data_IF_119140313454
#
_entry.id   IF_119140313454
#
_cell.length_a   1.000
_cell.length_b   1.000
_cell.length_c   1.000
_cell.angle_alpha   90.00
_cell.angle_beta   90.00
_cell.angle_gamma   90.00
#
_symmetry.space_group_name_H-M   'P 1'
#
loop_
_entity.id
_entity.type
_entity.pdbx_description
1 polymer ?
2 polymer ?
3 branched ?
4 non-polymer ?
#
# COMPACT_ATOMS: atom_id res chain seq x y z
N UNK A 1 -24.40 -21.23 -24.74
CA UNK A 1 -23.19 -20.93 -25.50
C UNK A 1 -22.00 -21.71 -24.96
N UNK A 2 -21.90 -21.80 -23.64
CA UNK A 2 -20.81 -22.50 -22.97
C UNK A 2 -21.27 -23.90 -22.60
N UNK A 3 -20.47 -24.89 -22.96
CA UNK A 3 -20.72 -26.28 -22.60
C UNK A 3 -19.60 -26.77 -21.71
N UNK A 4 -19.96 -27.46 -20.62
CA UNK A 4 -19.03 -27.94 -19.61
C UNK A 4 -18.83 -29.44 -19.73
N UNK A 5 -17.66 -29.91 -19.31
CA UNK A 5 -17.35 -31.33 -19.34
C UNK A 5 -16.40 -31.65 -18.20
N UNK A 6 -16.83 -32.54 -17.29
CA UNK A 6 -16.02 -33.00 -16.18
C UNK A 6 -15.16 -34.19 -16.60
N UNK A 7 -14.07 -34.39 -15.87
CA UNK A 7 -13.16 -35.49 -16.16
C UNK A 7 -12.23 -35.71 -14.98
N UNK A 8 -11.86 -36.97 -14.75
CA UNK A 8 -10.86 -37.30 -13.74
C UNK A 8 -11.43 -37.62 -12.38
N UNK A 9 -12.36 -38.57 -12.31
CA UNK A 9 -12.94 -38.97 -11.04
C UNK A 9 -13.28 -40.44 -10.99
N UNK A 10 -12.90 -41.10 -9.90
CA UNK A 10 -13.16 -42.51 -9.74
C UNK A 10 -13.08 -42.94 -8.29
N UNK A 11 -12.65 -44.18 -8.07
CA UNK A 11 -12.52 -44.75 -6.74
C UNK A 11 -11.12 -44.52 -6.20
N UNK A 12 -11.04 -44.18 -4.91
CA UNK A 12 -9.78 -43.93 -4.23
C UNK A 12 -9.87 -44.42 -2.79
N UNK A 13 -8.72 -44.67 -2.20
CA UNK A 13 -8.77 -45.08 -0.81
C UNK A 13 -8.72 -43.85 0.10
N UNK A 14 -9.45 -43.89 1.23
CA UNK A 14 -9.50 -42.74 2.13
C UNK A 14 -8.13 -42.23 2.53
N UNK A 15 -7.86 -40.96 2.23
CA UNK A 15 -6.57 -40.35 2.46
C UNK A 15 -5.80 -40.02 1.20
N UNK A 16 -6.37 -40.28 0.03
CA UNK A 16 -5.70 -40.03 -1.23
C UNK A 16 -5.99 -38.66 -1.80
N UNK A 17 -5.69 -38.50 -3.09
CA UNK A 17 -5.86 -37.23 -3.78
C UNK A 17 -6.37 -37.48 -5.20
N UNK A 18 -7.05 -36.47 -5.73
CA UNK A 18 -7.55 -36.51 -7.10
C UNK A 18 -7.53 -35.08 -7.66
N UNK A 19 -7.58 -34.98 -8.99
CA UNK A 19 -7.62 -33.69 -9.67
C UNK A 19 -8.74 -33.73 -10.70
N UNK A 20 -9.89 -33.17 -10.35
CA UNK A 20 -11.02 -33.13 -11.28
C UNK A 20 -10.88 -31.92 -12.20
N UNK A 21 -10.85 -32.15 -13.50
CA UNK A 21 -10.75 -31.07 -14.46
C UNK A 21 -12.10 -30.87 -15.15
N UNK A 22 -12.40 -29.62 -15.49
CA UNK A 22 -13.65 -29.25 -16.14
C UNK A 22 -13.33 -28.32 -17.30
N UNK A 23 -13.62 -28.77 -18.52
CA UNK A 23 -13.34 -27.99 -19.72
C UNK A 23 -14.62 -27.36 -20.26
N UNK A 24 -14.48 -26.17 -20.83
CA UNK A 24 -15.60 -25.44 -21.41
C UNK A 24 -15.35 -25.22 -22.90
N UNK A 25 -16.44 -25.12 -23.65
CA UNK A 25 -16.39 -24.81 -25.06
C UNK A 25 -17.46 -23.80 -25.40
N UNK A 26 -17.22 -23.01 -26.43
CA UNK A 26 -18.21 -22.05 -26.88
C UNK A 26 -17.83 -20.62 -26.54
N UNK A 27 -17.38 -20.39 -25.32
CA UNK A 27 -16.93 -19.08 -24.87
C UNK A 27 -15.84 -19.26 -23.83
N UNK A 28 -15.08 -18.20 -23.61
CA UNK A 28 -13.98 -18.25 -22.65
C UNK A 28 -14.52 -18.30 -21.23
N UNK A 29 -13.77 -18.97 -20.35
CA UNK A 29 -14.18 -19.11 -18.96
C UNK A 29 -14.25 -17.76 -18.25
N UNK A 30 -13.42 -16.80 -18.64
CA UNK A 30 -13.37 -15.51 -17.95
C UNK A 30 -14.72 -14.81 -17.95
N UNK A 31 -15.55 -15.08 -18.96
CA UNK A 31 -16.87 -14.47 -19.06
C UNK A 31 -17.93 -15.16 -18.22
N UNK A 32 -17.56 -16.20 -17.48
CA UNK A 32 -18.50 -16.99 -16.70
C UNK A 32 -17.98 -17.17 -15.27
N UNK A 33 -18.91 -17.33 -14.34
CA UNK A 33 -18.59 -17.75 -12.98
C UNK A 33 -18.69 -19.26 -12.89
N UNK A 34 -17.79 -19.88 -12.13
CA UNK A 34 -17.68 -21.33 -12.10
C UNK A 34 -17.90 -21.87 -10.69
N UNK A 35 -18.43 -23.09 -10.61
CA UNK A 35 -18.63 -23.71 -9.31
C UNK A 35 -18.65 -25.22 -9.47
N UNK A 36 -18.16 -25.91 -8.45
CA UNK A 36 -18.23 -27.35 -8.34
C UNK A 36 -19.35 -27.70 -7.35
N UNK A 37 -20.16 -28.68 -7.72
CA UNK A 37 -21.32 -29.05 -6.93
C UNK A 37 -21.24 -30.52 -6.53
N UNK A 38 -21.69 -30.83 -5.33
CA UNK A 38 -21.74 -32.19 -4.82
C UNK A 38 -23.16 -32.73 -4.92
N UNK A 39 -23.27 -34.06 -4.96
CA UNK A 39 -24.59 -34.70 -4.92
C UNK A 39 -24.36 -36.17 -4.55
N UNK A 40 -24.58 -36.49 -3.28
CA UNK A 40 -24.53 -37.89 -2.85
C UNK A 40 -25.84 -38.59 -3.19
N UNK A 41 -25.84 -39.91 -3.03
CA UNK A 41 -26.98 -40.73 -3.41
C UNK A 41 -28.22 -40.31 -2.62
N UNK A 42 -29.27 -39.93 -3.34
CA UNK A 42 -30.53 -39.53 -2.72
C UNK A 42 -30.42 -38.29 -1.84
N UNK A 43 -29.60 -37.33 -2.26
CA UNK A 43 -29.43 -36.09 -1.52
C UNK A 43 -29.43 -34.91 -2.49
N UNK A 44 -29.55 -33.72 -1.93
CA UNK A 44 -29.60 -32.51 -2.73
C UNK A 44 -28.21 -32.10 -3.20
N UNK A 45 -28.18 -31.21 -4.19
CA UNK A 45 -26.92 -30.69 -4.71
C UNK A 45 -26.37 -29.61 -3.79
N UNK A 46 -25.15 -29.82 -3.29
CA UNK A 46 -24.47 -28.83 -2.48
C UNK A 46 -23.27 -28.26 -3.23
N UNK A 47 -22.83 -27.08 -2.80
CA UNK A 47 -21.70 -26.39 -3.39
C UNK A 47 -20.46 -26.61 -2.54
N UNK A 48 -19.34 -26.89 -3.20
CA UNK A 48 -18.07 -27.15 -2.52
C UNK A 48 -17.04 -26.05 -2.82
N UNK A 49 -16.87 -25.71 -4.09
CA UNK A 49 -15.90 -24.71 -4.52
C UNK A 49 -16.55 -23.77 -5.52
N UNK A 50 -16.13 -22.51 -5.48
CA UNK A 50 -16.66 -21.50 -6.37
C UNK A 50 -15.58 -20.52 -6.79
N UNK A 51 -15.85 -19.84 -7.90
CA UNK A 51 -14.85 -18.97 -8.51
C UNK A 51 -15.58 -17.87 -9.27
N UNK A 52 -15.27 -16.62 -8.91
CA UNK A 52 -15.77 -15.46 -9.60
C UNK A 52 -15.04 -15.28 -10.93
N UNK A 53 -15.52 -14.34 -11.74
CA UNK A 53 -14.91 -14.08 -13.03
C UNK A 53 -13.54 -13.44 -12.90
N UNK A 54 -13.25 -12.81 -11.76
CA UNK A 54 -11.92 -12.23 -11.55
C UNK A 54 -10.82 -13.29 -11.54
N UNK A 55 -11.18 -14.55 -11.34
CA UNK A 55 -10.21 -15.62 -11.22
C UNK A 55 -9.40 -15.62 -9.95
N UNK A 56 -9.52 -14.59 -9.12
CA UNK A 56 -8.73 -14.50 -7.90
C UNK A 56 -9.56 -14.73 -6.65
N UNK A 57 -10.87 -14.59 -6.70
CA UNK A 57 -11.73 -14.77 -5.54
C UNK A 57 -12.31 -16.19 -5.60
N UNK A 58 -11.73 -17.09 -4.81
CA UNK A 58 -12.18 -18.47 -4.73
C UNK A 58 -12.88 -18.71 -3.40
N UNK A 59 -14.01 -19.41 -3.45
CA UNK A 59 -14.77 -19.79 -2.27
C UNK A 59 -14.66 -21.29 -2.07
N UNK A 60 -14.48 -21.72 -0.83
CA UNK A 60 -14.42 -23.14 -0.49
C UNK A 60 -15.40 -23.42 0.62
N UNK A 61 -16.31 -24.36 0.37
CA UNK A 61 -17.25 -24.75 1.41
C UNK A 61 -16.51 -25.27 2.63
N UNK A 62 -17.10 -25.06 3.81
CA UNK A 62 -16.47 -25.46 5.06
C UNK A 62 -16.19 -26.96 5.13
N UNK A 63 -16.92 -27.77 4.38
CA UNK A 63 -16.66 -29.20 4.36
C UNK A 63 -15.30 -29.49 3.74
N UNK A 64 -15.07 -29.00 2.52
CA UNK A 64 -13.81 -29.22 1.82
C UNK A 64 -12.77 -28.16 2.13
N UNK A 65 -13.05 -27.23 3.04
CA UNK A 65 -12.10 -26.16 3.33
C UNK A 65 -10.84 -26.73 3.97
N UNK A 66 -9.69 -26.21 3.54
CA UNK A 66 -8.41 -26.71 4.00
C UNK A 66 -7.90 -27.96 3.29
N UNK A 67 -8.65 -28.45 2.30
CA UNK A 67 -8.23 -29.64 1.54
C UNK A 67 -8.47 -29.54 0.04
N UNK A 68 -9.43 -28.74 -0.43
CA UNK A 68 -9.70 -28.59 -1.85
C UNK A 68 -9.17 -27.24 -2.33
N UNK A 69 -8.86 -27.16 -3.61
CA UNK A 69 -8.27 -25.96 -4.19
C UNK A 69 -8.68 -25.84 -5.65
N UNK A 70 -9.25 -24.69 -6.03
CA UNK A 70 -9.73 -24.48 -7.38
C UNK A 70 -8.73 -23.62 -8.14
N UNK A 71 -8.66 -23.83 -9.45
CA UNK A 71 -7.71 -23.13 -10.30
C UNK A 71 -8.28 -23.04 -11.71
N UNK A 72 -7.73 -22.12 -12.50
CA UNK A 72 -8.26 -21.84 -13.85
C UNK A 72 -7.10 -21.65 -14.82
N UNK A 73 -6.85 -22.65 -15.65
CA UNK A 73 -5.93 -22.54 -16.77
C UNK A 73 -6.70 -21.93 -17.93
N UNK A 74 -6.57 -20.61 -18.10
CA UNK A 74 -7.28 -19.92 -19.16
C UNK A 74 -6.74 -20.27 -20.54
N UNK A 75 -5.46 -20.66 -20.61
CA UNK A 75 -4.89 -21.09 -21.88
C UNK A 75 -5.58 -22.37 -22.36
N UNK A 76 -5.68 -23.37 -21.48
CA UNK A 76 -6.40 -24.59 -21.80
C UNK A 76 -7.91 -24.47 -21.61
N UNK A 77 -8.38 -23.34 -21.10
CA UNK A 77 -9.81 -23.12 -20.84
C UNK A 77 -10.38 -24.22 -19.96
N UNK A 78 -9.75 -24.41 -18.79
CA UNK A 78 -10.12 -25.51 -17.90
C UNK A 78 -10.05 -25.04 -16.45
N UNK A 79 -10.95 -25.58 -15.63
CA UNK A 79 -10.96 -25.34 -14.20
C UNK A 79 -10.57 -26.64 -13.50
N UNK A 80 -9.53 -26.58 -12.68
CA UNK A 80 -9.02 -27.74 -11.96
C UNK A 80 -9.44 -27.65 -10.49
N UNK A 81 -9.95 -28.75 -9.97
CA UNK A 81 -10.32 -28.90 -8.56
C UNK A 81 -9.40 -29.96 -7.99
N UNK A 82 -8.39 -29.52 -7.23
CA UNK A 82 -7.49 -30.42 -6.51
C UNK A 82 -8.15 -30.81 -5.19
N UNK A 83 -8.28 -32.12 -4.97
CA UNK A 83 -9.00 -32.67 -3.82
C UNK A 83 -8.03 -33.60 -3.08
N UNK A 84 -7.49 -33.12 -1.98
CA UNK A 84 -6.54 -33.89 -1.18
C UNK A 84 -7.17 -34.28 0.15
N UNK A 85 -6.64 -35.34 0.74
CA UNK A 85 -7.16 -35.91 1.99
C UNK A 85 -8.64 -36.25 1.85
N UNK A 86 -8.93 -37.11 0.88
CA UNK A 86 -10.31 -37.48 0.59
C UNK A 86 -10.89 -38.34 1.70
N UNK A 87 -12.09 -37.99 2.14
CA UNK A 87 -12.76 -38.61 3.29
C UNK A 87 -14.04 -39.29 2.84
N UNK A 88 -14.58 -40.23 3.63
CA UNK A 88 -15.75 -40.99 3.17
C UNK A 88 -16.95 -40.15 2.75
N UNK A 89 -17.11 -38.94 3.30
CA UNK A 89 -18.23 -38.10 2.94
C UNK A 89 -18.14 -37.56 1.52
N UNK A 90 -16.94 -37.49 0.94
CA UNK A 90 -16.77 -36.93 -0.40
C UNK A 90 -17.39 -37.78 -1.49
N UNK A 91 -17.82 -39.01 -1.18
CA UNK A 91 -18.43 -39.90 -2.16
C UNK A 91 -19.68 -39.28 -2.77
N UNK A 92 -19.58 -38.81 -4.02
CA UNK A 92 -20.70 -38.14 -4.68
C UNK A 92 -20.39 -37.97 -6.16
N UNK A 93 -21.40 -37.55 -6.91
CA UNK A 93 -21.25 -37.23 -8.33
C UNK A 93 -20.93 -35.75 -8.41
N UNK A 94 -19.66 -35.42 -8.66
CA UNK A 94 -19.23 -34.03 -8.69
C UNK A 94 -19.58 -33.41 -10.04
N UNK A 95 -20.33 -32.32 -9.99
CA UNK A 95 -20.78 -31.59 -11.17
C UNK A 95 -20.02 -30.28 -11.30
N UNK A 96 -20.03 -29.74 -12.52
CA UNK A 96 -19.35 -28.49 -12.86
C UNK A 96 -20.38 -27.55 -13.47
N UNK A 97 -20.71 -26.48 -12.74
CA UNK A 97 -21.71 -25.51 -13.16
C UNK A 97 -21.06 -24.18 -13.51
N UNK A 98 -21.66 -23.48 -14.47
CA UNK A 98 -21.15 -22.19 -14.93
C UNK A 98 -22.34 -21.27 -15.21
N UNK A 99 -22.24 -20.03 -14.74
CA UNK A 99 -23.26 -19.02 -14.96
C UNK A 99 -22.65 -17.81 -15.65
N UNK A 100 -23.51 -16.95 -16.18
CA UNK A 100 -23.09 -15.77 -16.93
C UNK A 100 -23.55 -14.51 -16.21
N UNK A 101 -22.58 -13.68 -15.81
CA UNK A 101 -22.88 -12.43 -15.12
C UNK A 101 -21.96 -11.34 -15.62
N UNK A 102 -22.41 -10.10 -15.49
CA UNK A 102 -21.61 -8.92 -15.83
C UNK A 102 -20.94 -8.31 -14.62
N UNK A 103 -20.71 -9.11 -13.58
CA UNK A 103 -19.98 -8.69 -12.38
C UNK A 103 -18.91 -9.73 -12.08
N UNK A 104 -17.74 -9.27 -11.66
CA UNK A 104 -16.55 -10.10 -11.60
C UNK A 104 -16.22 -10.53 -10.18
N UNK A 105 -17.07 -10.22 -9.20
CA UNK A 105 -16.69 -10.38 -7.80
C UNK A 105 -17.72 -11.17 -7.00
N UNK A 106 -18.63 -11.89 -7.65
CA UNK A 106 -19.67 -12.62 -6.94
C UNK A 106 -19.78 -14.03 -7.50
N UNK A 107 -20.38 -14.91 -6.70
CA UNK A 107 -20.64 -16.29 -7.06
C UNK A 107 -21.96 -16.71 -6.44
N UNK A 108 -22.76 -17.45 -7.21
CA UNK A 108 -24.08 -17.87 -6.75
C UNK A 108 -23.97 -19.08 -5.82
N UNK A 109 -24.95 -19.20 -4.93
CA UNK A 109 -24.97 -20.27 -3.94
C UNK A 109 -25.87 -21.44 -4.35
N UNK A 110 -27.08 -21.15 -4.80
CA UNK A 110 -28.01 -22.22 -5.12
C UNK A 110 -27.75 -22.76 -6.52
N UNK A 111 -27.86 -24.07 -6.72
CA UNK A 111 -27.65 -24.63 -8.07
C UNK A 111 -28.66 -24.14 -9.10
N UNK A 112 -29.82 -23.63 -8.66
CA UNK A 112 -30.81 -23.17 -9.63
C UNK A 112 -30.33 -21.89 -10.34
N UNK A 113 -29.57 -21.06 -9.63
CA UNK A 113 -29.07 -19.82 -10.22
C UNK A 113 -28.04 -20.07 -11.32
N UNK A 114 -27.65 -21.32 -11.54
CA UNK A 114 -26.67 -21.65 -12.55
C UNK A 114 -27.37 -22.15 -13.80
N UNK A 115 -27.36 -21.40 -14.90
CA UNK A 115 -28.01 -21.87 -16.13
C UNK A 115 -27.30 -23.03 -16.78
N UNK A 116 -25.97 -22.96 -16.90
CA UNK A 116 -25.20 -23.98 -17.60
C UNK A 116 -24.67 -25.01 -16.61
N UNK A 117 -24.76 -26.27 -16.99
CA UNK A 117 -24.28 -27.37 -16.15
C UNK A 117 -23.55 -28.38 -17.01
N UNK A 118 -22.76 -29.24 -16.35
CA UNK A 118 -22.03 -30.27 -17.03
C UNK A 118 -22.34 -31.65 -16.50
N UNK A 119 -22.14 -32.67 -17.33
CA UNK A 119 -22.35 -34.05 -16.88
C UNK A 119 -21.33 -34.43 -15.81
N UNK A 120 -21.81 -34.68 -14.59
CA UNK A 120 -20.92 -34.91 -13.48
C UNK A 120 -20.15 -36.21 -13.60
N UNK A 121 -19.05 -36.28 -12.85
CA UNK A 121 -18.22 -37.46 -12.77
C UNK A 121 -18.26 -38.00 -11.34
N UNK A 122 -18.41 -39.31 -11.21
CA UNK A 122 -18.53 -39.94 -9.90
C UNK A 122 -17.17 -40.00 -9.20
N UNK A 123 -17.17 -39.71 -7.91
CA UNK A 123 -15.98 -39.80 -7.07
C UNK A 123 -16.37 -40.60 -5.84
N UNK A 124 -15.89 -41.83 -5.75
CA UNK A 124 -16.12 -42.71 -4.61
C UNK A 124 -14.82 -42.90 -3.84
N UNK A 125 -14.92 -42.95 -2.52
CA UNK A 125 -13.74 -43.14 -1.69
C UNK A 125 -13.97 -44.26 -0.69
N UNK B 9 -11.12 12.64 -10.80
CA UNK B 9 -10.85 12.82 -9.38
C UNK B 9 -12.06 12.41 -8.54
N UNK B 10 -12.27 11.09 -8.40
CA UNK B 10 -13.37 10.55 -7.63
C UNK B 10 -13.02 10.23 -6.19
N UNK B 11 -11.83 9.70 -5.93
CA UNK B 11 -11.40 9.38 -4.57
C UNK B 11 -10.12 10.07 -4.16
N UNK B 12 -9.39 10.68 -5.08
CA UNK B 12 -8.13 11.33 -4.78
C UNK B 12 -8.24 12.81 -5.11
N UNK B 13 -8.19 13.66 -4.10
CA UNK B 13 -8.30 15.10 -4.27
C UNK B 13 -7.04 15.80 -3.76
N UNK B 14 -6.58 16.78 -4.53
CA UNK B 14 -5.37 17.54 -4.21
C UNK B 14 -5.76 18.98 -3.93
N UNK B 15 -5.75 19.35 -2.65
CA UNK B 15 -6.00 20.73 -2.24
C UNK B 15 -4.70 21.53 -2.35
N UNK B 16 -4.78 22.65 -3.08
CA UNK B 16 -3.61 23.50 -3.32
C UNK B 16 -3.28 24.37 -2.11
N UNK B 17 -4.29 24.81 -1.37
CA UNK B 17 -4.05 25.66 -0.21
C UNK B 17 -3.18 24.94 0.82
N UNK B 18 -3.57 23.73 1.19
CA UNK B 18 -2.79 22.91 2.12
C UNK B 18 -1.79 22.01 1.40
N UNK B 19 -1.79 22.00 0.07
CA UNK B 19 -0.91 21.14 -0.73
C UNK B 19 -1.01 19.69 -0.27
N UNK B 20 -2.24 19.22 -0.05
CA UNK B 20 -2.47 17.90 0.52
C UNK B 20 -3.22 17.05 -0.50
N UNK B 21 -2.78 15.81 -0.66
CA UNK B 21 -3.41 14.87 -1.58
C UNK B 21 -4.04 13.78 -0.72
N UNK B 22 -5.36 13.85 -0.57
CA UNK B 22 -6.09 12.86 0.22
C UNK B 22 -6.78 11.87 -0.70
N UNK B 23 -6.52 10.59 -0.47
CA UNK B 23 -7.13 9.49 -1.20
C UNK B 23 -7.84 8.58 -0.20
N UNK B 24 -9.09 8.22 -0.51
CA UNK B 24 -9.89 7.33 0.33
C UNK B 24 -10.17 6.06 -0.46
N UNK B 25 -9.62 4.95 0.01
CA UNK B 25 -9.80 3.66 -0.64
C UNK B 25 -10.46 2.70 0.33
N UNK B 26 -11.74 2.93 0.62
CA UNK B 26 -12.48 2.05 1.52
C UNK B 26 -13.72 1.55 0.81
N UNK B 27 -14.64 2.46 0.49
CA UNK B 27 -15.85 2.07 -0.23
C UNK B 27 -15.56 1.56 -1.63
N UNK B 28 -14.40 1.93 -2.20
CA UNK B 28 -14.06 1.43 -3.53
C UNK B 28 -13.70 -0.05 -3.49
N UNK B 29 -13.17 -0.54 -2.37
CA UNK B 29 -12.81 -1.93 -2.21
C UNK B 29 -13.77 -2.66 -1.27
N UNK B 30 -14.92 -2.07 -0.98
CA UNK B 30 -15.89 -2.72 -0.10
C UNK B 30 -16.45 -3.96 -0.78
N UNK B 31 -16.53 -5.05 -0.03
CA UNK B 31 -16.94 -6.34 -0.55
C UNK B 31 -18.44 -6.60 -0.42
N UNK B 32 -19.23 -5.56 -0.18
CA UNK B 32 -20.67 -5.72 0.00
C UNK B 32 -21.47 -5.36 -1.24
N UNK B 33 -20.83 -4.84 -2.29
CA UNK B 33 -21.53 -4.40 -3.49
C UNK B 33 -21.00 -5.18 -4.68
N UNK B 34 -21.90 -5.53 -5.60
CA UNK B 34 -21.49 -6.11 -6.87
C UNK B 34 -20.65 -5.11 -7.64
N UNK B 35 -19.50 -5.57 -8.15
CA UNK B 35 -18.56 -4.69 -8.83
C UNK B 35 -18.25 -5.21 -10.23
N UNK B 36 -18.15 -4.28 -11.17
CA UNK B 36 -17.92 -4.61 -12.58
C UNK B 36 -16.44 -4.64 -12.95
N UNK B 37 -15.57 -4.00 -12.16
CA UNK B 37 -14.15 -3.95 -12.45
C UNK B 37 -13.37 -4.40 -11.22
N UNK B 38 -12.44 -5.33 -11.42
CA UNK B 38 -11.66 -5.87 -10.31
C UNK B 38 -10.47 -4.98 -9.95
N UNK B 39 -9.94 -4.24 -10.91
CA UNK B 39 -8.82 -3.33 -10.68
C UNK B 39 -9.28 -1.91 -10.97
N UNK B 40 -9.34 -1.08 -9.92
CA UNK B 40 -9.69 0.32 -10.06
C UNK B 40 -8.41 1.14 -9.94
N UNK B 41 -8.13 1.96 -10.94
CA UNK B 41 -6.89 2.71 -11.01
C UNK B 41 -7.16 4.20 -10.82
N UNK B 42 -6.28 4.86 -10.09
CA UNK B 42 -6.34 6.30 -9.87
C UNK B 42 -4.93 6.85 -9.86
N UNK B 43 -4.65 7.82 -10.73
CA UNK B 43 -3.31 8.38 -10.89
C UNK B 43 -3.23 9.76 -10.25
N UNK B 44 -2.07 10.07 -9.68
CA UNK B 44 -1.81 11.34 -9.03
C UNK B 44 -0.39 11.79 -9.38
N UNK B 45 -0.24 13.06 -9.72
CA UNK B 45 1.06 13.67 -9.95
C UNK B 45 1.38 14.63 -8.82
N UNK B 46 2.58 14.51 -8.25
CA UNK B 46 2.97 15.31 -7.10
C UNK B 46 4.29 16.00 -7.36
N UNK B 47 4.50 17.11 -6.66
CA UNK B 47 5.71 17.91 -6.77
C UNK B 47 6.41 17.94 -5.40
N UNK B 48 7.38 18.84 -5.27
CA UNK B 48 8.13 18.96 -4.03
C UNK B 48 7.20 19.30 -2.87
N UNK B 49 7.52 18.76 -1.69
CA UNK B 49 6.87 19.11 -0.44
C UNK B 49 5.39 18.74 -0.39
N UNK B 50 4.86 18.16 -1.46
CA UNK B 50 3.49 17.69 -1.43
C UNK B 50 3.34 16.57 -0.41
N UNK B 51 2.11 16.38 0.07
CA UNK B 51 1.80 15.38 1.08
C UNK B 51 0.66 14.49 0.59
N UNK B 52 0.90 13.18 0.59
CA UNK B 52 -0.10 12.19 0.16
C UNK B 52 -0.56 11.41 1.37
N UNK B 53 -1.86 11.44 1.63
CA UNK B 53 -2.45 10.73 2.77
C UNK B 53 -3.49 9.76 2.21
N UNK B 54 -3.21 8.48 2.31
CA UNK B 54 -4.14 7.44 1.86
C UNK B 54 -4.77 6.80 3.09
N UNK B 55 -6.10 6.79 3.15
CA UNK B 55 -6.84 6.22 4.26
C UNK B 55 -7.39 4.86 3.83
N UNK B 56 -6.85 3.79 4.38
CA UNK B 56 -7.22 2.43 4.01
C UNK B 56 -7.74 1.67 5.23
N UNK B 57 -8.44 0.53 5.01
CA UNK B 57 -9.02 -0.19 6.14
C UNK B 57 -8.06 -1.16 6.81
N UNK B 58 -8.59 -1.99 7.71
CA UNK B 58 -7.81 -3.01 8.41
C UNK B 58 -8.59 -4.31 8.39
N UNK B 59 -7.98 -5.37 8.94
CA UNK B 59 -8.66 -6.65 9.03
C UNK B 59 -9.85 -6.60 9.97
N UNK B 60 -9.84 -5.69 10.94
CA UNK B 60 -10.92 -5.60 11.92
C UNK B 60 -12.16 -4.93 11.34
N UNK B 61 -11.98 -3.98 10.43
CA UNK B 61 -13.10 -3.32 9.80
C UNK B 61 -13.92 -4.32 9.00
N UNK B 62 -15.24 -4.32 9.24
CA UNK B 62 -16.12 -5.28 8.59
C UNK B 62 -16.09 -5.09 7.07
N UNK B 63 -16.29 -6.20 6.36
CA UNK B 63 -16.22 -6.33 4.90
C UNK B 63 -14.80 -6.26 4.37
N UNK B 64 -13.80 -6.04 5.22
CA UNK B 64 -12.40 -6.03 4.85
C UNK B 64 -11.60 -6.98 5.74
N UNK B 65 -12.18 -8.17 6.00
CA UNK B 65 -11.54 -9.12 6.91
C UNK B 65 -10.19 -9.57 6.37
N UNK B 66 -10.17 -10.09 5.14
CA UNK B 66 -8.93 -10.55 4.52
C UNK B 66 -8.27 -9.47 3.67
N UNK B 67 -8.27 -8.23 4.15
CA UNK B 67 -7.61 -7.14 3.47
C UNK B 67 -6.11 -7.18 3.74
N UNK B 68 -5.33 -6.86 2.71
CA UNK B 68 -3.88 -6.73 2.86
C UNK B 68 -3.38 -5.73 1.83
N UNK B 69 -2.10 -5.41 1.94
CA UNK B 69 -1.50 -4.32 1.18
C UNK B 69 -0.27 -4.85 0.46
N UNK B 70 0.05 -4.21 -0.67
CA UNK B 70 1.21 -4.60 -1.47
C UNK B 70 1.96 -3.36 -1.91
N UNK B 71 3.23 -3.19 -1.50
CA UNK B 71 4.05 -4.07 -0.66
C UNK B 71 3.47 -4.21 0.74
N UNK B 72 3.68 -5.34 1.42
CA UNK B 72 3.09 -5.50 2.75
C UNK B 72 3.66 -4.50 3.74
N UNK B 73 4.87 -4.00 3.49
CA UNK B 73 5.52 -3.00 4.34
C UNK B 73 5.39 -1.66 3.62
N UNK B 74 4.36 -0.88 3.99
CA UNK B 74 4.10 0.38 3.31
C UNK B 74 5.13 1.44 3.66
N UNK B 75 5.49 1.52 4.95
CA UNK B 75 6.36 2.59 5.40
C UNK B 75 7.71 2.55 4.70
N UNK B 76 8.22 1.36 4.40
CA UNK B 76 9.55 1.21 3.85
C UNK B 76 9.57 1.07 2.32
N UNK B 77 8.67 0.27 1.76
CA UNK B 77 8.74 -0.10 0.35
C UNK B 77 7.53 0.38 -0.43
N UNK B 78 7.73 0.53 -1.73
CA UNK B 78 6.67 0.83 -2.69
C UNK B 78 6.89 -0.08 -3.90
N UNK B 79 5.96 -0.01 -4.85
CA UNK B 79 6.07 -0.78 -6.09
C UNK B 79 6.67 0.11 -7.16
N UNK B 80 7.99 0.00 -7.35
CA UNK B 80 8.68 0.84 -8.31
C UNK B 80 8.36 0.42 -9.73
N UNK B 81 8.13 1.42 -10.59
CA UNK B 81 7.71 1.21 -11.98
C UNK B 81 6.48 0.31 -12.07
N UNK B 82 5.70 0.27 -10.99
CA UNK B 82 4.50 -0.56 -10.91
C UNK B 82 4.84 -2.05 -11.12
N UNK B 83 6.03 -2.45 -10.68
CA UNK B 83 6.53 -3.79 -10.95
C UNK B 83 7.09 -4.46 -9.70
N UNK B 84 8.33 -4.12 -9.33
CA UNK B 84 9.03 -4.81 -8.26
C UNK B 84 9.11 -3.96 -7.00
N UNK B 85 8.91 -4.54 -5.83
CA UNK B 85 9.01 -3.77 -4.58
C UNK B 85 10.42 -3.28 -4.31
N UNK B 86 10.52 -2.01 -3.92
CA UNK B 86 11.79 -1.33 -3.67
C UNK B 86 11.59 -0.35 -2.51
N UNK B 87 12.60 -0.25 -1.65
CA UNK B 87 12.58 0.74 -0.58
C UNK B 87 12.37 2.14 -1.13
N UNK B 88 11.38 2.85 -0.57
CA UNK B 88 11.02 4.17 -1.09
C UNK B 88 12.20 5.12 -0.99
N UNK B 89 13.02 4.97 0.07
CA UNK B 89 14.20 5.82 0.22
C UNK B 89 15.17 5.68 -0.94
N UNK B 90 15.14 4.54 -1.64
CA UNK B 90 16.07 4.32 -2.75
C UNK B 90 15.71 5.18 -3.95
N UNK B 91 14.42 5.28 -4.29
CA UNK B 91 14.02 6.07 -5.45
C UNK B 91 13.70 7.51 -5.08
N UNK B 92 13.27 7.76 -3.85
CA UNK B 92 12.96 9.11 -3.38
C UNK B 92 13.78 9.38 -2.12
N UNK B 93 15.07 9.70 -2.28
CA UNK B 93 15.92 9.93 -1.10
C UNK B 93 15.46 11.16 -0.34
N UNK B 94 15.37 11.03 0.98
CA UNK B 94 14.93 12.10 1.84
C UNK B 94 13.43 12.21 2.04
N UNK B 95 12.67 11.20 1.64
CA UNK B 95 11.23 11.21 1.85
C UNK B 95 10.90 10.76 3.27
N UNK B 96 9.67 11.04 3.71
CA UNK B 96 9.26 10.66 5.06
C UNK B 96 7.90 9.98 5.02
N UNK B 97 7.82 8.78 5.55
CA UNK B 97 6.56 8.03 5.58
C UNK B 97 6.18 7.72 7.03
N UNK B 98 4.89 7.87 7.33
CA UNK B 98 4.35 7.57 8.65
C UNK B 98 3.05 6.77 8.50
N UNK B 99 2.79 5.95 9.51
CA UNK B 99 1.60 5.11 9.57
C UNK B 99 0.79 5.44 10.81
N UNK B 100 -0.49 5.74 10.62
CA UNK B 100 -1.41 6.03 11.72
C UNK B 100 -2.53 5.00 11.69
N UNK B 101 -3.14 4.76 12.84
CA UNK B 101 -4.27 3.84 12.92
C UNK B 101 -5.22 4.31 14.02
N UNK B 102 -6.47 4.58 13.65
CA UNK B 102 -7.49 4.99 14.64
C UNK B 102 -8.32 3.77 15.00
N UNK B 103 -8.14 3.27 16.23
CA UNK B 103 -8.86 2.08 16.66
C UNK B 103 -10.36 2.32 16.77
N UNK B 104 -10.78 3.59 16.84
CA UNK B 104 -12.20 3.88 16.94
C UNK B 104 -12.92 3.64 15.61
N UNK B 105 -12.21 3.75 14.49
CA UNK B 105 -12.80 3.57 13.17
C UNK B 105 -12.23 2.38 12.40
N UNK B 106 -11.21 1.71 12.94
CA UNK B 106 -10.55 0.59 12.28
C UNK B 106 -10.03 1.00 10.90
N UNK B 107 -9.36 2.16 10.86
CA UNK B 107 -8.85 2.73 9.62
C UNK B 107 -7.43 3.22 9.86
N UNK B 108 -6.53 2.87 8.94
CA UNK B 108 -5.14 3.32 8.96
C UNK B 108 -4.92 4.40 7.89
N UNK B 109 -3.82 5.13 8.06
CA UNK B 109 -3.42 6.23 7.19
C UNK B 109 -1.95 6.10 6.85
N UNK B 110 -1.66 6.06 5.56
CA UNK B 110 -0.30 6.13 5.04
C UNK B 110 -0.02 7.56 4.64
N UNK B 111 0.96 8.19 5.29
CA UNK B 111 1.27 9.60 5.06
C UNK B 111 2.66 9.68 4.47
N UNK B 112 2.78 10.26 3.28
CA UNK B 112 4.04 10.42 2.60
C UNK B 112 4.32 11.91 2.40
N UNK B 113 5.47 12.35 2.89
CA UNK B 113 5.99 13.70 2.67
C UNK B 113 7.13 13.60 1.67
N UNK B 114 6.92 14.19 0.50
CA UNK B 114 7.93 14.31 -0.55
C UNK B 114 9.00 15.29 -0.09
N UNK B 115 10.28 14.98 -0.26
CA UNK B 115 11.33 15.90 0.19
C UNK B 115 11.23 17.24 -0.52
N UNK B 116 11.78 18.30 0.08
CA UNK B 116 11.72 19.62 -0.57
C UNK B 116 12.44 19.65 -1.92
N UNK B 117 13.21 18.63 -2.26
CA UNK B 117 13.86 18.55 -3.56
C UNK B 117 13.81 17.12 -4.06
N UNK B 118 13.41 16.96 -5.33
CA UNK B 118 13.40 15.68 -6.01
C UNK B 118 14.35 15.79 -7.18
N UNK B 119 15.45 15.04 -7.11
CA UNK B 119 16.49 15.16 -8.13
C UNK B 119 16.11 14.49 -9.44
N UNK B 120 15.23 13.50 -9.41
CA UNK B 120 14.85 12.75 -10.60
C UNK B 120 13.38 12.40 -10.56
N UNK B 121 12.73 12.44 -11.73
CA UNK B 121 11.34 12.03 -11.83
C UNK B 121 11.16 10.60 -11.36
N UNK B 122 10.05 10.33 -10.66
CA UNK B 122 9.83 9.00 -10.11
C UNK B 122 8.37 8.58 -10.31
N UNK B 123 8.17 7.33 -10.73
CA UNK B 123 6.85 6.73 -10.87
C UNK B 123 6.78 5.45 -10.05
N UNK B 124 5.76 5.34 -9.18
CA UNK B 124 5.61 4.14 -8.38
C UNK B 124 4.16 3.98 -7.97
N UNK B 125 3.76 2.75 -7.64
CA UNK B 125 2.39 2.47 -7.27
C UNK B 125 2.28 1.89 -5.87
N UNK B 126 1.04 1.81 -5.42
CA UNK B 126 0.66 1.17 -4.16
C UNK B 126 -0.65 0.42 -4.39
N UNK B 127 -0.66 -0.86 -4.03
CA UNK B 127 -1.83 -1.72 -4.23
C UNK B 127 -2.56 -1.94 -2.91
N UNK B 128 -3.89 -2.01 -3.00
CA UNK B 128 -4.76 -2.28 -1.86
C UNK B 128 -5.69 -3.41 -2.27
N UNK B 129 -5.39 -4.62 -1.79
CA UNK B 129 -6.04 -5.85 -2.21
C UNK B 129 -7.10 -6.23 -1.19
N UNK B 130 -8.37 -6.21 -1.61
CA UNK B 130 -9.46 -6.70 -0.77
C UNK B 130 -10.21 -7.83 -1.46
N UNK B 131 -9.58 -8.48 -2.43
CA UNK B 131 -10.27 -9.54 -3.17
C UNK B 131 -10.56 -10.74 -2.28
N UNK B 132 -9.71 -11.01 -1.28
CA UNK B 132 -9.92 -12.16 -0.42
C UNK B 132 -11.09 -11.97 0.52
N UNK B 133 -11.52 -10.73 0.77
CA UNK B 133 -12.67 -10.49 1.63
C UNK B 133 -13.96 -10.78 0.89
N UNK B 134 -14.99 -11.16 1.63
CA UNK B 134 -16.25 -11.55 1.03
C UNK B 134 -17.41 -11.21 1.95
N UNK B 135 -18.61 -11.20 1.36
CA UNK B 135 -19.88 -11.08 2.07
C UNK B 135 -20.88 -12.01 1.40
N UNK B 136 -21.93 -12.36 2.15
CA UNK B 136 -22.96 -13.26 1.64
C UNK B 136 -24.31 -12.56 1.71
N UNK B 137 -24.90 -12.27 0.56
CA UNK B 137 -26.19 -11.58 0.49
C UNK B 137 -27.08 -12.27 -0.53
N UNK B 138 -28.33 -12.52 -0.14
CA UNK B 138 -29.30 -13.22 -0.98
C UNK B 138 -28.68 -14.56 -1.34
N UNK B 139 -28.67 -14.97 -2.62
CA UNK B 139 -28.02 -16.19 -3.04
C UNK B 139 -26.66 -15.93 -3.67
N UNK B 140 -25.98 -14.87 -3.23
CA UNK B 140 -24.72 -14.42 -3.80
C UNK B 140 -23.65 -14.35 -2.72
N UNK B 141 -22.42 -14.63 -3.12
CA UNK B 141 -21.24 -14.45 -2.27
C UNK B 141 -20.38 -13.41 -2.97
N UNK B 142 -20.60 -12.14 -2.62
CA UNK B 142 -19.87 -11.03 -3.23
C UNK B 142 -18.47 -10.99 -2.64
N UNK B 143 -17.51 -10.50 -3.43
CA UNK B 143 -16.13 -10.36 -3.02
C UNK B 143 -15.67 -8.92 -3.25
N UNK B 144 -14.54 -8.58 -2.64
CA UNK B 144 -13.92 -7.29 -2.83
C UNK B 144 -13.00 -7.28 -4.05
N UNK B 145 -12.43 -6.11 -4.32
CA UNK B 145 -11.52 -5.93 -5.44
C UNK B 145 -10.26 -5.25 -4.94
N UNK B 146 -9.34 -4.98 -5.87
CA UNK B 146 -8.06 -4.34 -5.58
C UNK B 146 -8.03 -2.97 -6.24
N UNK B 147 -7.44 -2.01 -5.56
CA UNK B 147 -7.30 -0.65 -6.06
C UNK B 147 -5.84 -0.25 -6.09
N UNK B 148 -5.40 0.29 -7.22
CA UNK B 148 -4.00 0.66 -7.42
C UNK B 148 -3.89 2.18 -7.54
N UNK B 149 -2.92 2.75 -6.83
CA UNK B 149 -2.63 4.19 -6.88
C UNK B 149 -1.27 4.35 -7.55
N UNK B 150 -1.25 5.09 -8.66
CA UNK B 150 -0.04 5.38 -9.41
C UNK B 150 0.38 6.82 -9.14
N UNK B 151 1.51 7.00 -8.47
CA UNK B 151 2.01 8.31 -8.06
C UNK B 151 3.23 8.64 -8.91
N UNK B 152 3.21 9.85 -9.47
CA UNK B 152 4.33 10.41 -10.21
C UNK B 152 4.83 11.67 -9.49
N UNK B 153 6.15 11.82 -9.41
CA UNK B 153 6.79 12.97 -8.76
C UNK B 153 7.74 13.63 -9.76
N UNK B 154 7.58 14.95 -9.91
CA UNK B 154 8.35 15.81 -10.79
C UNK B 154 9.71 16.16 -10.18
N UNK B 155 10.55 16.81 -10.99
CA UNK B 155 11.83 17.31 -10.51
C UNK B 155 11.60 18.44 -9.51
N UNK B 156 12.52 18.55 -8.56
CA UNK B 156 12.29 19.34 -7.35
C UNK B 156 12.74 20.78 -7.34
N UNK B 157 13.07 21.37 -8.49
CA UNK B 157 13.30 22.81 -8.66
C UNK B 157 14.62 23.32 -8.06
N UNK B 158 14.80 23.19 -6.73
CA UNK B 158 15.93 23.82 -6.08
C UNK B 158 16.46 22.96 -4.94
N UNK B 159 17.80 22.83 -4.88
CA UNK B 159 18.47 22.17 -3.76
C UNK B 159 18.19 22.92 -2.46
N UNK B 160 17.86 22.16 -1.41
CA UNK B 160 17.53 22.76 -0.12
C UNK B 160 18.77 23.46 0.44
N UNK B 161 18.56 24.68 0.95
CA UNK B 161 19.65 25.45 1.55
C UNK B 161 19.88 24.97 2.98
N UNK B 162 20.34 23.73 3.08
CA UNK B 162 20.57 23.10 4.36
C UNK B 162 21.94 22.47 4.47
N UNK B 163 22.11 21.58 5.44
CA UNK B 163 23.37 20.94 5.73
C UNK B 163 23.23 19.43 5.65
N UNK B 164 24.26 18.77 5.11
CA UNK B 164 24.31 17.31 5.04
C UNK B 164 25.68 16.85 5.51
N UNK B 165 25.69 16.01 6.54
CA UNK B 165 26.93 15.43 7.06
C UNK B 165 27.06 13.95 6.76
N UNK B 166 25.99 13.30 6.28
CA UNK B 166 26.09 11.91 5.87
C UNK B 166 26.86 11.76 4.57
N UNK B 167 26.95 12.82 3.77
CA UNK B 167 27.59 12.78 2.47
C UNK B 167 26.80 12.08 1.39
N UNK B 168 25.65 11.50 1.72
CA UNK B 168 24.86 10.76 0.74
C UNK B 168 23.79 11.62 0.09
N UNK B 169 23.28 12.62 0.80
CA UNK B 169 22.23 13.49 0.28
C UNK B 169 22.80 14.74 -0.36
N UNK B 170 23.87 14.61 -1.14
CA UNK B 170 24.52 15.78 -1.71
C UNK B 170 23.61 16.51 -2.68
N UNK B 171 22.83 15.76 -3.46
CA UNK B 171 21.95 16.39 -4.43
C UNK B 171 20.77 17.08 -3.77
N UNK B 172 20.49 16.78 -2.50
CA UNK B 172 19.33 17.34 -1.82
C UNK B 172 19.66 18.63 -1.10
N UNK B 173 20.82 18.70 -0.44
CA UNK B 173 21.20 19.87 0.33
C UNK B 173 22.29 20.66 -0.37
N UNK B 174 22.44 21.92 0.04
CA UNK B 174 23.47 22.79 -0.53
C UNK B 174 24.86 22.44 -0.03
N UNK B 175 24.98 22.00 1.22
CA UNK B 175 26.26 21.65 1.82
C UNK B 175 26.30 20.16 2.11
N UNK B 176 27.36 19.49 1.66
CA UNK B 176 27.52 18.07 1.87
C UNK B 176 28.99 17.75 2.07
N UNK B 177 29.29 16.89 3.05
CA UNK B 177 30.65 16.49 3.33
C UNK B 177 30.64 15.05 3.80
N UNK B 178 31.58 14.26 3.27
CA UNK B 178 31.70 12.87 3.68
C UNK B 178 32.08 12.81 5.16
N UNK B 179 31.43 11.96 5.96
CA UNK B 179 31.75 11.92 7.40
C UNK B 179 33.19 11.50 7.64
N UNK B 180 33.83 12.19 8.58
CA UNK B 180 35.21 11.98 8.93
C UNK B 180 35.32 11.31 10.30
N UNK B 181 36.45 10.65 10.60
CA UNK B 181 36.58 10.01 11.93
C UNK B 181 36.50 10.99 13.09
N UNK B 182 37.26 12.08 13.03
CA UNK B 182 37.25 13.09 14.08
C UNK B 182 37.08 14.46 13.41
N UNK B 183 35.96 15.12 13.67
CA UNK B 183 35.67 16.38 13.01
C UNK B 183 34.66 17.18 13.82
N UNK B 184 34.84 18.49 13.85
CA UNK B 184 33.96 19.42 14.54
C UNK B 184 33.40 20.47 13.59
N UNK B 185 33.03 20.05 12.38
CA UNK B 185 32.54 20.98 11.38
C UNK B 185 31.21 21.59 11.80
N UNK B 186 31.01 22.85 11.41
CA UNK B 186 29.80 23.61 11.73
C UNK B 186 29.33 24.27 10.44
N UNK B 187 28.09 24.01 10.06
CA UNK B 187 27.52 24.50 8.81
C UNK B 187 26.64 25.72 9.08
N UNK B 188 26.94 26.82 8.40
CA UNK B 188 26.21 28.07 8.53
C UNK B 188 25.50 28.39 7.22
N UNK B 189 24.21 28.70 7.30
CA UNK B 189 23.40 29.00 6.13
C UNK B 189 22.53 30.21 6.44
N UNK B 190 22.38 31.09 5.45
CA UNK B 190 21.50 32.26 5.53
C UNK B 190 20.25 31.98 4.70
N UNK B 191 19.09 31.93 5.35
CA UNK B 191 17.84 31.63 4.68
C UNK B 191 16.91 32.84 4.80
N UNK B 192 16.04 32.98 3.80
CA UNK B 192 15.04 34.02 3.79
C UNK B 192 13.64 33.48 4.05
N UNK B 193 12.65 34.31 3.73
CA UNK B 193 11.26 33.93 3.91
C UNK B 193 10.83 33.03 2.76
N UNK B 194 10.01 32.02 3.08
CA UNK B 194 9.53 31.04 2.09
C UNK B 194 10.70 30.36 1.38
N UNK B 195 11.74 30.04 2.16
CA UNK B 195 12.91 29.33 1.67
C UNK B 195 13.11 28.08 2.50
N UNK B 196 13.60 27.02 1.86
CA UNK B 196 13.73 25.73 2.51
C UNK B 196 15.12 25.57 3.11
N UNK B 197 15.18 24.92 4.27
CA UNK B 197 16.46 24.58 4.87
C UNK B 197 16.28 23.28 5.66
N UNK B 198 17.40 22.66 6.02
CA UNK B 198 17.29 21.41 6.74
C UNK B 198 18.64 20.82 7.09
N UNK B 199 18.60 19.62 7.65
CA UNK B 199 19.83 18.93 8.01
C UNK B 199 19.68 17.42 7.84
N UNK B 200 20.84 16.76 7.73
CA UNK B 200 20.93 15.31 7.56
C UNK B 200 22.12 14.80 8.36
N UNK B 201 21.86 13.89 9.30
CA UNK B 201 22.89 13.27 10.12
C UNK B 201 22.69 11.76 10.12
N UNK B 202 23.64 11.04 10.73
CA UNK B 202 23.46 9.61 10.89
C UNK B 202 22.49 9.34 12.04
N UNK B 203 21.72 8.26 11.92
CA UNK B 203 20.65 7.99 12.87
C UNK B 203 21.19 7.78 14.28
N UNK B 204 22.27 7.01 14.42
CA UNK B 204 22.81 6.71 15.73
C UNK B 204 23.45 7.91 16.41
N UNK B 205 23.58 9.04 15.71
CA UNK B 205 24.04 10.27 16.35
C UNK B 205 22.98 10.81 17.30
N UNK B 206 23.42 11.62 18.26
CA UNK B 206 22.52 12.26 19.22
C UNK B 206 22.09 13.61 18.67
N UNK B 207 20.78 13.81 18.58
CA UNK B 207 20.18 15.06 18.10
C UNK B 207 19.93 15.98 19.28
N UNK B 208 20.25 17.26 19.09
CA UNK B 208 20.36 18.21 20.18
C UNK B 208 19.83 19.56 19.75
N UNK B 209 18.64 19.96 20.22
CA UNK B 209 17.74 19.18 21.11
C UNK B 209 17.10 18.04 20.33
N UNK B 210 16.43 17.11 21.01
CA UNK B 210 15.80 16.00 20.32
C UNK B 210 14.74 16.52 19.36
N UNK B 211 14.55 15.79 18.26
CA UNK B 211 13.56 16.13 17.23
C UNK B 211 13.69 17.61 16.83
N UNK B 212 14.81 17.89 16.19
CA UNK B 212 15.20 19.26 15.93
C UNK B 212 14.24 19.93 14.96
N UNK B 213 14.40 21.27 14.86
CA UNK B 213 13.48 22.16 14.17
C UNK B 213 12.16 22.31 14.93
N UNK B 214 11.68 21.24 15.55
CA UNK B 214 10.52 21.36 16.43
C UNK B 214 10.92 21.96 17.77
N UNK B 215 12.08 21.57 18.29
CA UNK B 215 12.65 22.13 19.51
C UNK B 215 14.09 22.50 19.16
N UNK B 216 14.28 23.71 18.64
CA UNK B 216 15.60 24.18 18.29
C UNK B 216 16.21 24.94 19.46
N UNK B 217 17.54 25.03 19.47
CA UNK B 217 18.24 25.78 20.50
C UNK B 217 18.03 27.27 20.29
N UNK B 218 17.48 27.94 21.31
CA UNK B 218 17.17 29.37 21.22
C UNK B 218 18.46 30.14 21.45
N UNK B 219 19.23 30.33 20.36
CA UNK B 219 20.52 31.00 20.46
C UNK B 219 20.37 32.43 20.99
N UNK B 220 19.28 33.11 20.62
CA UNK B 220 19.02 34.42 21.19
C UNK B 220 18.94 34.35 22.71
N UNK B 221 18.11 33.44 23.23
CA UNK B 221 18.03 33.18 24.67
C UNK B 221 19.14 32.26 25.17
N UNK B 222 20.35 32.43 24.64
CA UNK B 222 21.54 31.70 25.09
C UNK B 222 21.38 30.19 24.94
N UNK B 223 21.00 29.76 23.72
CA UNK B 223 20.87 28.35 23.37
C UNK B 223 20.00 27.60 24.38
N UNK B 224 18.72 27.97 24.39
CA UNK B 224 17.75 27.44 25.35
C UNK B 224 16.89 26.36 24.71
N UNK B 225 16.67 25.28 25.46
CA UNK B 225 15.79 24.20 25.01
C UNK B 225 14.35 24.69 25.14
N UNK B 226 13.72 25.00 24.00
CA UNK B 226 12.33 25.44 24.00
C UNK B 226 11.68 25.02 22.69
N UNK B 227 10.38 24.77 22.75
CA UNK B 227 9.63 24.43 21.55
C UNK B 227 9.65 25.59 20.58
N UNK B 228 9.95 25.31 19.31
CA UNK B 228 9.98 26.35 18.30
C UNK B 228 8.65 27.07 18.17
N UNK B 229 7.55 26.43 18.60
CA UNK B 229 6.24 27.10 18.57
C UNK B 229 6.25 28.39 19.38
N UNK B 230 6.98 28.40 20.50
CA UNK B 230 7.09 29.63 21.28
C UNK B 230 7.83 30.71 20.51
N UNK B 231 8.91 30.33 19.80
CA UNK B 231 9.66 31.31 19.03
C UNK B 231 8.84 31.84 17.87
N UNK B 232 8.21 30.95 17.11
CA UNK B 232 7.39 31.36 15.97
C UNK B 232 6.42 30.24 15.63
N UNK B 233 5.32 30.62 14.97
CA UNK B 233 4.32 29.66 14.52
C UNK B 233 4.13 29.65 13.02
N UNK B 234 4.51 30.71 12.31
CA UNK B 234 4.36 30.78 10.86
C UNK B 234 5.47 30.00 10.17
N UNK B 235 5.65 28.74 10.59
CA UNK B 235 6.71 27.88 10.08
C UNK B 235 6.12 26.50 9.80
N UNK B 236 6.76 25.78 8.89
CA UNK B 236 6.40 24.42 8.52
C UNK B 236 7.65 23.56 8.55
N UNK B 237 7.54 22.37 9.14
CA UNK B 237 8.72 21.54 9.32
C UNK B 237 8.34 20.08 9.34
N UNK B 238 9.35 19.22 9.14
CA UNK B 238 9.15 17.79 9.22
C UNK B 238 10.48 17.13 9.56
N UNK B 239 10.41 15.88 10.02
CA UNK B 239 11.61 15.20 10.52
C UNK B 239 11.37 13.70 10.56
N UNK B 240 12.41 12.95 10.18
CA UNK B 240 12.41 11.50 10.29
C UNK B 240 13.60 11.08 11.15
N UNK B 241 13.33 10.22 12.12
CA UNK B 241 14.36 9.79 13.06
C UNK B 241 15.35 8.85 12.40
N UNK B 242 14.85 7.86 11.65
CA UNK B 242 15.74 6.92 10.98
C UNK B 242 15.03 6.38 9.75
N UNK B 243 15.63 6.57 8.59
CA UNK B 243 15.14 6.02 7.34
C UNK B 243 15.69 4.61 7.15
N UNK B 244 15.33 3.98 6.03
CA UNK B 244 15.85 2.65 5.72
C UNK B 244 17.36 2.68 5.58
N UNK B 245 17.92 3.80 5.12
CA UNK B 245 19.36 3.97 4.99
C UNK B 245 20.05 4.30 6.31
N UNK B 246 19.28 4.55 7.37
CA UNK B 246 19.87 4.81 8.68
C UNK B 246 20.38 6.22 8.86
N UNK B 247 19.58 7.21 8.49
CA UNK B 247 19.94 8.61 8.64
C UNK B 247 18.74 9.41 9.14
N UNK B 248 19.01 10.33 10.06
CA UNK B 248 17.99 11.24 10.57
C UNK B 248 18.00 12.52 9.74
N UNK B 249 16.82 13.01 9.39
CA UNK B 249 16.73 14.15 8.50
C UNK B 249 15.61 15.08 8.94
N UNK B 250 15.78 16.38 8.68
CA UNK B 250 14.71 17.31 9.01
C UNK B 250 14.73 18.51 8.07
N UNK B 251 13.55 19.09 7.86
CA UNK B 251 13.33 20.21 6.95
C UNK B 251 12.46 21.26 7.61
N UNK B 252 12.60 22.50 7.11
CA UNK B 252 11.95 23.66 7.70
C UNK B 252 11.80 24.73 6.62
N UNK B 253 10.74 25.53 6.74
CA UNK B 253 10.48 26.66 5.85
C UNK B 253 9.58 27.65 6.59
N UNK B 254 9.89 28.94 6.45
CA UNK B 254 9.11 29.99 7.08
C UNK B 254 8.08 30.54 6.09
N UNK B 255 6.88 30.84 6.59
CA UNK B 255 5.79 31.30 5.74
C UNK B 255 5.18 32.57 6.33
N UNK B 256 5.48 33.71 5.71
CA UNK B 256 4.97 35.01 6.15
C UNK B 256 5.28 35.26 7.62
N UNK B 257 6.52 35.02 8.01
CA UNK B 257 6.99 35.28 9.37
C UNK B 257 7.89 36.53 9.31
N UNK B 258 7.51 37.56 10.05
CA UNK B 258 8.19 38.84 9.94
C UNK B 258 9.40 38.99 10.86
N UNK B 259 9.54 38.13 11.87
CA UNK B 259 10.58 38.28 12.88
C UNK B 259 11.86 37.58 12.46
N UNK B 260 12.99 38.29 12.64
CA UNK B 260 14.30 37.70 12.39
C UNK B 260 14.63 36.66 13.45
N UNK B 261 15.03 35.47 13.00
CA UNK B 261 15.24 34.34 13.89
C UNK B 261 16.61 33.73 13.67
N UNK B 262 17.21 33.27 14.77
CA UNK B 262 18.50 32.57 14.75
C UNK B 262 18.47 31.45 15.77
N UNK B 263 18.64 30.22 15.29
CA UNK B 263 18.56 29.02 16.12
C UNK B 263 19.53 27.99 15.58
N UNK B 264 19.70 26.89 16.33
CA UNK B 264 20.75 25.95 16.01
C UNK B 264 20.36 24.54 16.43
N UNK B 265 21.17 23.57 15.99
CA UNK B 265 20.93 22.14 16.21
C UNK B 265 22.28 21.43 16.08
N UNK B 266 22.37 20.26 16.70
CA UNK B 266 23.65 19.55 16.85
C UNK B 266 23.45 18.05 16.73
N UNK B 267 24.27 17.39 15.94
CA UNK B 267 24.37 15.93 15.93
C UNK B 267 25.74 15.53 16.45
N UNK B 268 25.76 14.83 17.57
CA UNK B 268 27.04 14.53 18.20
C UNK B 268 27.19 13.03 18.43
N UNK B 269 28.44 12.59 18.37
CA UNK B 269 28.84 11.21 18.65
C UNK B 269 30.14 11.25 19.44
N UNK B 270 30.57 10.06 19.88
CA UNK B 270 31.78 9.92 20.67
C UNK B 270 33.05 10.24 19.87
N UNK B 271 32.96 10.19 18.54
CA UNK B 271 34.11 10.46 17.66
C UNK B 271 34.10 11.85 17.07
N UNK B 272 32.94 12.34 16.63
CA UNK B 272 32.84 13.64 15.99
C UNK B 272 31.54 14.33 16.41
N UNK B 273 31.43 15.60 16.02
CA UNK B 273 30.22 16.37 16.25
C UNK B 273 30.03 17.35 15.10
N UNK B 274 28.77 17.59 14.74
CA UNK B 274 28.41 18.50 13.65
C UNK B 274 27.28 19.40 14.12
N UNK B 275 27.31 20.65 13.67
CA UNK B 275 26.38 21.68 14.14
C UNK B 275 25.80 22.42 12.94
N UNK B 276 24.50 22.70 13.01
CA UNK B 276 23.78 23.44 11.97
C UNK B 276 23.42 24.81 12.56
N UNK B 277 23.72 25.87 11.82
CA UNK B 277 23.38 27.23 12.21
C UNK B 277 22.64 27.90 11.06
N UNK B 278 21.44 28.39 11.34
CA UNK B 278 20.56 28.99 10.34
C UNK B 278 20.16 30.37 10.83
N UNK B 279 20.13 31.34 9.92
CA UNK B 279 19.74 32.71 10.23
C UNK B 279 18.55 33.07 9.35
N UNK B 280 17.37 33.16 9.95
CA UNK B 280 16.16 33.55 9.22
C UNK B 280 16.02 35.07 9.27
N UNK B 281 16.19 35.71 8.12
CA UNK B 281 15.98 37.15 7.99
C UNK B 281 14.97 37.37 6.87
N UNK B 282 13.76 37.83 7.18
CA UNK B 282 12.75 38.02 6.12
C UNK B 282 13.23 38.93 5.00
N UNK B 283 14.05 39.93 5.32
CA UNK B 283 14.57 40.82 4.29
C UNK B 283 15.77 40.25 3.57
N UNK B 284 16.38 39.18 4.09
CA UNK B 284 17.54 38.59 3.43
C UNK B 284 17.16 38.10 2.03
N UNK B 285 18.09 38.28 1.10
CA UNK B 285 17.92 37.83 -0.28
C UNK B 285 19.16 37.05 -0.69
N UNK B 286 18.95 35.96 -1.42
CA UNK B 286 20.08 35.17 -1.92
C UNK B 286 20.86 36.00 -2.93
N UNK B 287 22.20 35.97 -2.91
CA UNK B 287 23.06 36.72 -3.83
C UNK B 287 22.77 36.44 -5.30
X LIG C 1 -4.04 -9.54 -5.04
X LIG C 1 -4.78 -10.87 -4.87
X LIG C 1 -4.52 -11.80 -6.04
X LIG C 1 -4.46 -11.16 -7.43
X LIG C 1 -3.81 -9.76 -7.36
X LIG C 1 -3.95 -8.96 -8.62
X LIG C 1 -5.09 -12.42 -2.97
X LIG C 1 -4.36 -13.15 -1.87
X LIG C 1 -4.31 -11.62 -3.73
X LIG C 1 -5.48 -12.82 -5.97
X LIG C 1 -3.82 -12.07 -8.32
X LIG C 1 -4.37 -9.00 -6.30
X LIG C 1 -5.17 -8.25 -8.59
X LIG C 1 -6.29 -12.55 -3.14
X LIG C 2 -2.86 -12.96 -7.66
X LIG C 2 -2.79 -14.36 -8.32
X LIG C 2 -1.75 -15.21 -7.62
X LIG C 2 -0.39 -14.54 -7.65
X LIG C 2 -0.57 -13.15 -7.03
X LIG C 2 0.69 -12.31 -6.93
X LIG C 2 -4.70 -15.66 -7.33
X LIG C 2 -5.93 -16.46 -7.69
X LIG C 2 -4.01 -15.14 -8.37
X LIG C 2 -1.78 -16.46 -8.26
X LIG C 2 0.45 -15.36 -6.88
X LIG C 2 -1.56 -12.40 -7.73
X LIG C 2 1.55 -12.96 -6.02
X LIG C 2 -4.39 -15.49 -6.15
X LIG C 3 1.36 -16.09 -7.73
X LIG C 3 2.44 -16.67 -6.82
X LIG C 3 3.36 -17.62 -7.60
X LIG C 3 2.62 -18.64 -8.50
X LIG C 3 1.35 -18.12 -9.15
X LIG C 3 0.35 -19.21 -9.53
X LIG C 3 1.81 -17.30 -5.73
X LIG C 3 4.20 -18.22 -6.63
X LIG C 3 3.56 -19.01 -9.49
X LIG C 3 0.67 -17.12 -8.43
X LIG C 3 -0.69 -18.58 -10.24
X LIG D 1 -28.70 -17.81 -23.95
X LIG D 1 -28.48 -17.15 -24.98
X LIG D 1 -29.27 -18.93 -23.90
X LIG D 1 -28.23 -17.22 -22.60
X LIG D 1 -27.22 -18.09 -21.84
X LIG D 1 -27.90 -19.27 -21.46
X LIG D 1 -26.01 -18.47 -22.72
X LIG D 1 -25.12 -17.29 -23.13
X LIG D 1 -25.34 -16.75 -24.22
X LIG D 1 -24.20 -16.97 -22.33
X LIG D 1 -26.74 -17.29 -20.59
X LIG D 1 -26.05 -17.92 -19.77
X LIG D 1 -27.08 -16.09 -20.49
#
# INVERSE_FOLDING_TARGET
>A
QVQLQESGGGLVQPGGSLRLSCAASGRTFSSYMMAWFRQSQGNERELVAGLTRSGVSAYYADSVKGRFTISRDNAKNTVYLQMNSLKPKDTAVYYCAAASTTYINHIYTNPSNYPHWGPGTQVTVSSHHHHHH
>B
GASKKTIGKDICKYDVTTKVATCEIIDTIDSSVLKEHHTVHYSITLSRWDKLIIKYPTNEKTHFENFFVNPFNLKDKVLYNYNKPINIEHILPGAITTDIYDTRTKIKQYILRIPPYVHKDIHFSLEFNNSLSLTKQNQNIIYGNVAKIFIHINQGYKEIHGCDFTGKYSHLFTYSKKPLPNDDDICNVTIGNNTFSGFACLSHFELKPNNCFSSVYDYNEANKVKKLFDLSTKVELDHIKQNTSGYTLSYIIFNKESTKLKFSCTCSSNYSNYTIRITFDPNYIIPE
>C hetero
1 NAG C1 C2 C3 C4 C5 C6 C7 C8 N2 O3 O4 O5 O6 O7
2 NAG C1 C2 C3 C4 C5 C6 C7 C8 N2 O3 O4 O5 O6 O7
3 BMA C1 C2 C3 C4 C5 C6 O2 O3 O4 O5 O6
>D hetero
1 CIT C1 O1 O2 C2 C3 O7 C4 C5 O3 O4 C6 O5 O6
#
